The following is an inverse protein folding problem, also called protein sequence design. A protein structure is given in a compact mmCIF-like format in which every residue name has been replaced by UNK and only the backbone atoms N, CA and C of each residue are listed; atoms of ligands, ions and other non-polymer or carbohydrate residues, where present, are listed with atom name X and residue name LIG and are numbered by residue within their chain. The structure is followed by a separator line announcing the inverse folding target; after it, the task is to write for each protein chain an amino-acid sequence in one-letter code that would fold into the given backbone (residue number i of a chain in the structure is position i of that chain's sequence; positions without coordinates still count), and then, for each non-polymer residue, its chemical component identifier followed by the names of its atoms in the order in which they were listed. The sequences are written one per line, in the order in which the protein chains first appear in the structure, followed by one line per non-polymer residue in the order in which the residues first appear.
data_IF_279011700085
#
_entry.id   IF_279011700085
#
_cell.length_a   1.000
_cell.length_b   1.000
_cell.length_c   1.000
_cell.angle_alpha   90.00
_cell.angle_beta   90.00
_cell.angle_gamma   90.00
#
_symmetry.space_group_name_H-M   'P 1'
#
loop_
_entity.id
_entity.type
_entity.pdbx_description
1 polymer ?
#
# COMPACT_ATOMS: atom_id res chain seq x y z
N UNK A 1 4.15 6.08 10.50
CA UNK A 1 5.10 6.95 9.21
C UNK A 1 3.85 5.70 7.79
N UNK A 2 2.88 6.21 7.02
CA UNK A 2 2.63 6.22 6.01
C UNK A 2 3.70 6.08 4.84
N UNK A 3 3.65 5.38 3.69
CA UNK A 3 4.52 5.43 2.33
C UNK A 3 3.96 6.75 1.86
N UNK A 4 4.49 7.25 1.01
CA UNK A 4 4.54 8.26 -0.11
C UNK A 4 2.97 8.18 -0.73
N UNK A 5 2.23 9.38 -0.48
CA UNK A 5 0.46 9.16 -0.89
C UNK A 5 0.47 8.96 -2.77
N UNK A 6 1.09 8.70 -3.42
CA UNK A 6 1.36 8.71 -4.23
C UNK A 6 0.07 7.19 -5.11
N UNK A 7 -0.83 7.47 -5.96
CA UNK A 7 -2.30 7.65 -6.19
C UNK A 7 -1.65 6.08 -7.24
N UNK A 8 -1.02 6.38 -8.08
CA UNK A 8 -0.10 5.41 -9.24
C UNK A 8 -0.02 4.16 -8.33
N UNK A 9 0.77 4.72 -7.51
CA UNK A 9 1.49 3.18 -6.74
C UNK A 9 0.37 2.46 -5.81
N UNK A 10 -0.78 2.94 -5.32
CA UNK A 10 -1.27 2.17 -4.29
C UNK A 10 -2.98 2.70 -4.81
N UNK A 11 -3.38 2.25 -6.22
CA UNK A 11 -4.44 1.77 -6.61
C UNK A 11 -5.68 1.40 -5.89
N UNK A 12 -5.04 0.12 -4.97
CA UNK A 12 -6.08 -0.01 -3.91
C UNK A 12 -6.53 1.11 -2.84
N UNK A 13 -5.98 1.69 -2.34
CA UNK A 13 -5.80 2.77 -1.15
C UNK A 13 -6.21 4.01 -2.05
N UNK A 14 -6.72 4.05 -3.37
CA UNK A 14 -6.55 5.73 -3.91
C UNK A 14 -7.94 6.42 -3.19
N UNK A 15 -9.03 6.09 -3.14
CA UNK A 15 -10.22 6.45 -2.24
C UNK A 15 -9.64 7.10 -1.15
N UNK A 16 -9.31 5.91 0.15
CA UNK A 16 -8.32 6.63 1.17
C UNK A 16 -7.56 7.46 1.55
N UNK A 17 -6.78 7.28 0.18
CA UNK A 17 -5.55 8.87 0.09
C UNK A 17 -6.34 10.07 0.11
N UNK A 18 -7.36 9.85 -1.18
CA UNK A 18 -8.13 11.34 -1.55
C UNK A 18 -9.04 11.75 -0.59
N UNK A 19 -9.64 10.77 0.26
CA UNK A 19 -10.30 11.47 1.98
C UNK A 19 -9.27 11.90 2.91
N UNK A 20 -8.12 11.33 3.07
CA UNK A 20 -7.21 11.89 3.60
C UNK A 20 -6.70 12.88 2.85
N UNK A 21 -6.04 13.77 2.21
CA UNK A 21 -5.91 14.66 1.45
C UNK A 21 -7.10 15.33 1.35
N UNK A 22 -7.98 15.22 1.46
CA UNK A 22 -9.26 16.57 1.03
C UNK A 22 -9.56 16.77 3.13
N UNK A 23 -9.19 15.95 3.32
CA UNK A 23 -9.31 16.18 5.07
C UNK A 23 -8.17 17.11 5.47
N UNK A 24 -6.76 17.01 4.96
CA UNK A 24 -5.76 17.92 5.33
C UNK A 24 -5.91 19.42 4.60
N UNK A 25 -6.85 19.46 3.86
CA UNK A 25 -7.39 20.51 2.70
C UNK A 25 -8.38 21.32 3.55
N UNK A 26 -9.05 20.67 4.20
CA UNK A 26 -10.17 21.06 4.56
C UNK A 26 -9.46 21.66 6.16
N UNK A 27 -8.92 20.80 6.84
CA UNK A 27 -7.97 21.30 7.84
C UNK A 27 -6.94 21.26 8.08
N UNK A 28 -6.48 22.46 7.41
CA UNK A 28 -5.04 22.98 7.50
C UNK A 28 -4.25 23.41 9.32
N UNK A 29 -5.00 23.35 9.76
CA UNK A 29 -4.29 23.30 11.26
C UNK A 29 -4.89 22.30 11.84
N UNK A 30 -5.63 21.65 11.43
CA UNK A 30 -6.46 20.18 12.04
C UNK A 30 -4.90 19.17 12.17
N UNK A 31 -4.22 19.05 11.20
CA UNK A 31 -2.79 18.10 11.43
C UNK A 31 -2.42 18.50 12.33
N UNK A 32 -2.42 19.38 13.11
CA UNK A 32 -1.91 19.65 14.92
C UNK A 32 -2.65 18.63 15.65
N UNK A 33 -3.55 18.83 15.73
CA UNK A 33 -4.86 18.20 16.61
C UNK A 33 -5.21 17.09 16.16
N UNK A 34 -4.78 16.07 15.44
CA UNK A 34 -5.05 14.60 15.28
C UNK A 34 -6.83 14.60 14.42
N UNK A 35 -7.40 15.72 14.00
CA UNK A 35 -8.67 15.74 13.50
C UNK A 35 -8.66 14.81 12.75
N UNK A 36 -7.97 14.27 11.40
CA UNK A 36 -7.81 13.14 10.58
C UNK A 36 -6.74 12.10 10.81
N UNK A 37 -6.69 11.87 11.94
CA UNK A 37 -6.06 10.53 12.58
C UNK A 37 -6.77 8.92 12.26
N UNK A 38 -8.24 9.00 12.79
CA UNK A 38 -9.00 8.18 11.76
C UNK A 38 -8.91 7.91 10.46
N UNK A 39 -8.67 8.81 9.84
CA UNK A 39 -8.57 8.89 8.45
C UNK A 39 -7.09 8.01 8.05
N UNK A 40 -6.09 8.50 8.81
CA UNK A 40 -4.72 7.94 8.54
C UNK A 40 -4.40 6.39 9.23
N UNK A 41 -5.51 5.87 10.34
CA UNK A 41 -5.20 4.63 10.51
C UNK A 41 -5.84 3.93 9.34
N UNK A 42 -6.95 4.42 8.43
CA UNK A 42 -7.46 3.19 7.85
C UNK A 42 -6.62 3.37 6.58
N UNK A 43 -5.50 4.38 6.18
CA UNK A 43 -4.93 4.73 5.08
C UNK A 43 -3.86 3.51 5.29
N UNK A 44 -2.91 3.64 6.74
CA UNK A 44 -2.19 2.64 6.83
C UNK A 44 -2.14 1.31 7.62
N UNK A 45 -3.76 0.89 7.68
CA UNK A 45 -4.25 -0.40 7.63
C UNK A 45 -4.06 -0.71 5.89
N UNK A 46 -4.79 -0.24 5.10
CA UNK A 46 -4.73 0.10 3.61
C UNK A 46 -3.54 -1.18 3.10
N UNK A 47 -2.59 0.50 3.19
CA UNK A 47 -0.84 0.00 3.10
C UNK A 47 -0.72 -1.37 3.06
N UNK A 48 -0.44 -1.59 4.77
CA UNK A 48 -0.53 -2.84 5.19
C UNK A 48 -0.78 -4.27 4.01
N UNK A 49 -2.55 -4.06 3.95
CA UNK A 49 -2.93 -4.98 3.35
C UNK A 49 -2.26 -5.02 1.81
N UNK A 50 -2.40 -4.09 0.91
CA UNK A 50 -2.01 -3.83 -0.62
C UNK A 50 -0.10 -4.63 -0.32
N UNK A 51 0.64 -3.61 0.84
CA UNK A 51 1.77 -4.77 0.54
C UNK A 51 2.03 -6.37 0.60
N UNK A 52 0.96 -6.69 1.45
CA UNK A 52 0.80 -8.29 2.05
C UNK A 52 0.43 -9.12 0.60
N UNK A 53 -0.71 -8.63 0.12
CA UNK A 53 -0.50 -8.71 -1.38
C UNK A 53 0.08 -8.89 -2.35
N UNK A 54 0.66 -7.62 -2.49
CA UNK A 54 1.90 -7.73 -3.35
C UNK A 54 3.05 -8.59 -3.41
N UNK A 55 3.67 -8.49 -1.89
CA UNK A 55 4.35 -10.13 -1.12
C UNK A 55 4.42 -11.19 -1.62
N UNK A 56 2.61 -12.10 -1.18
CA UNK A 56 2.42 -13.00 -1.81
C UNK A 56 2.26 -12.84 -3.41
N UNK A 57 1.80 -12.21 -4.11
CA UNK A 57 2.37 -12.27 -5.57
C UNK A 57 4.02 -12.54 -5.62
N UNK A 58 4.47 -11.80 -5.31
CA UNK A 58 6.02 -11.75 -5.77
C UNK A 58 6.32 -13.11 -5.10
N UNK A 59 6.32 -13.87 -3.96
CA UNK A 59 6.67 -14.87 -3.44
C UNK A 59 5.76 -15.75 -4.57
N UNK A 60 4.80 -15.95 -5.07
CA UNK A 60 4.25 -17.36 -5.82
C UNK A 60 4.90 -17.19 -6.92
N UNK A 61 5.12 -16.05 -7.49
CA UNK A 61 6.09 -15.95 -9.31
C UNK A 61 7.06 -16.18 -8.94
N UNK A 62 8.36 -16.21 -7.51
CA UNK A 62 9.83 -16.35 -7.40
C UNK A 62 9.64 -17.74 -7.69
N UNK A 63 8.51 -17.80 -6.83
CA UNK A 63 8.56 -19.74 -6.45
C UNK A 63 8.69 -20.70 -8.00
N UNK A 64 7.16 -20.24 -8.94
CA UNK A 64 7.61 -20.47 -10.08
C UNK A 64 8.51 -20.49 -11.14
N UNK A 65 9.24 -19.30 -11.20
CA UNK A 65 10.24 -19.36 -11.27
C UNK A 65 11.95 -20.46 -10.91
N UNK A 66 11.72 -20.23 -9.84
CA UNK A 66 12.56 -21.01 -9.29
C UNK A 66 12.34 -22.40 -9.38
N UNK A 67 11.46 -22.81 -9.83
CA UNK A 67 11.23 -24.10 -10.06
C UNK A 67 11.29 -24.38 -11.47
N UNK A 68 10.97 -23.68 -12.34
CA UNK A 68 11.07 -23.79 -14.02
C UNK A 68 12.91 -23.38 -13.66
N UNK A 69 13.52 -22.53 -13.46
CA UNK A 69 15.24 -22.90 -13.53
C UNK A 69 16.27 -24.16 -12.97
N UNK A 70 15.33 -24.90 -12.20
CA UNK A 70 15.78 -26.54 -11.82
C UNK A 70 15.50 -26.98 -12.51
N UNK A 71 14.31 -27.55 -13.26
CA UNK A 71 14.16 -28.05 -14.58
C UNK A 71 15.01 -28.08 -15.21
N UNK A 72 15.27 -26.66 -15.96
CA UNK A 72 16.02 -26.16 -16.98
C UNK A 72 17.62 -26.61 -16.51
N UNK A 73 18.15 -27.00 -15.14
CA UNK A 73 19.18 -27.32 -15.34
C UNK A 73 19.26 -28.79 -14.78
N UNK A 74 18.45 -29.24 -14.98
CA UNK A 74 18.94 -30.89 -14.52
C UNK A 74 18.40 -31.40 -16.02
N UNK A 75 18.03 -30.90 -17.08
CA UNK A 75 17.89 -31.28 -18.37
C UNK A 75 19.47 -30.85 -19.45
#
# INVERSE_FOLDING_TARGET
MHPPLTIHRHPMCAEIIEMFQKCHIDHPVGKFFNQCTDLKIKLDKCFREEKARKRKANFEESKKLRERLREQRME
#
